data_IF_984421505384
#
_entry.id   IF_984421505384
#
_cell.length_a   1.000
_cell.length_b   1.000
_cell.length_c   1.000
_cell.angle_alpha   90.00
_cell.angle_beta   90.00
_cell.angle_gamma   90.00
#
_symmetry.space_group_name_H-M   'P 1'
#
loop_
_entity.id
_entity.type
_entity.pdbx_description
1 polymer ?
#
# COMPACT_ATOMS: atom_id res chain seq x y z
N UNK A 1 -19.21 14.56 -6.27
CA UNK A 1 -18.09 14.77 -5.21
C UNK A 1 -18.42 13.10 -4.71
N UNK A 2 -17.28 13.03 -3.84
CA UNK A 2 -17.13 11.49 -3.49
C UNK A 2 -17.36 11.78 -1.85
N UNK A 3 -18.85 11.04 -1.00
CA UNK A 3 -18.80 11.13 -0.34
C UNK A 3 -19.73 9.99 0.42
N UNK A 4 -19.18 9.80 1.78
CA UNK A 4 -19.59 8.57 2.59
C UNK A 4 -21.23 8.53 2.68
N UNK A 5 -21.29 7.26 2.67
CA UNK A 5 -22.68 6.90 2.27
C UNK A 5 -23.48 6.45 3.81
N UNK A 6 -24.57 6.71 4.13
CA UNK A 6 -24.84 6.45 5.28
C UNK A 6 -24.88 5.03 5.97
N UNK A 7 -25.49 4.09 4.67
CA UNK A 7 -24.87 2.73 4.98
C UNK A 7 -23.23 2.36 5.50
N UNK A 8 -22.53 3.11 4.69
CA UNK A 8 -21.16 3.02 5.18
C UNK A 8 -20.65 3.66 7.11
N UNK A 9 -21.58 4.63 7.16
CA UNK A 9 -21.55 5.49 8.09
C UNK A 9 -22.10 4.15 9.66
N UNK A 10 -23.57 3.98 9.06
CA UNK A 10 -24.06 2.77 10.35
C UNK A 10 -22.90 1.28 10.13
N UNK A 11 -22.51 0.94 9.03
CA UNK A 11 -21.19 -0.28 9.17
C UNK A 11 -20.12 0.50 9.87
N UNK A 12 -19.49 1.41 9.84
CA UNK A 12 -18.35 1.67 10.74
C UNK A 12 -18.79 2.05 12.51
N UNK A 13 -20.11 2.40 12.38
CA UNK A 13 -20.72 2.60 13.67
C UNK A 13 -20.57 1.36 14.32
N UNK A 14 -21.40 0.17 13.91
CA UNK A 14 -21.49 -1.22 14.19
C UNK A 14 -20.66 -1.50 14.27
N UNK A 15 -19.00 -1.51 13.58
CA UNK A 15 -17.81 -2.31 13.65
C UNK A 15 -17.31 -1.63 14.96
N UNK A 16 -17.48 -0.22 15.30
CA UNK A 16 -16.52 0.36 16.65
C UNK A 16 -17.33 -0.17 17.77
N UNK A 17 -18.74 -0.28 17.70
CA UNK A 17 -19.43 -0.54 18.77
C UNK A 17 -19.42 -1.90 19.35
N UNK A 18 -19.12 -3.07 18.40
CA UNK A 18 -18.82 -4.35 18.52
C UNK A 18 -17.78 -4.64 19.46
N UNK A 19 -16.04 -3.62 18.90
CA UNK A 19 -15.24 -3.75 19.92
C UNK A 19 -14.79 -2.59 20.93
N UNK A 20 -15.57 -1.70 21.32
CA UNK A 20 -15.41 -0.75 22.00
C UNK A 20 -16.50 -0.68 23.20
N UNK A 21 -16.02 -0.25 24.97
CA UNK A 21 -16.95 0.06 25.52
C UNK A 21 -18.24 1.22 25.34
N UNK A 22 -17.03 2.14 25.16
CA UNK A 22 -17.87 3.21 24.56
C UNK A 22 -18.36 2.78 23.47
N UNK A 23 -19.79 3.41 23.15
CA UNK A 23 -20.85 3.35 22.22
C UNK A 23 -20.77 4.38 21.72
N UNK A 24 -20.46 4.33 20.61
CA UNK A 24 -20.79 6.42 19.43
C UNK A 24 -22.08 6.13 18.76
N UNK A 25 -22.48 7.07 18.43
CA UNK A 25 -23.94 7.36 18.08
C UNK A 25 -23.72 8.14 16.41
N UNK A 26 -24.34 8.81 15.87
CA UNK A 26 -24.39 9.23 14.81
C UNK A 26 -24.05 10.70 14.63
N UNK A 27 -24.67 11.18 16.39
CA UNK A 27 -23.97 12.20 16.74
C UNK A 27 -22.47 13.01 17.25
N UNK A 28 -22.08 11.41 17.86
CA UNK A 28 -20.22 11.60 17.88
C UNK A 28 -19.47 11.87 16.53
N UNK A 29 -20.05 11.44 15.45
CA UNK A 29 -18.90 12.25 14.20
C UNK A 29 -19.07 13.59 13.98
N UNK A 30 -17.70 13.91 13.94
CA UNK A 30 -17.29 15.83 14.18
C UNK A 30 -16.59 15.81 12.88
N UNK A 31 -16.22 14.84 11.61
CA UNK A 31 -16.19 14.78 10.30
C UNK A 31 -15.91 14.01 9.43
N UNK A 32 -16.01 13.52 8.62
CA UNK A 32 -15.49 12.49 7.37
C UNK A 32 -15.08 13.01 6.06
N UNK A 33 -13.95 11.60 5.99
CA UNK A 33 -13.37 12.45 4.48
C UNK A 33 -14.17 11.17 3.46
N UNK A 34 -13.77 10.92 2.07
CA UNK A 34 -14.11 9.90 1.35
C UNK A 34 -12.65 9.88 0.09
N UNK A 35 -12.08 9.44 -0.09
CA UNK A 35 -11.24 8.92 -1.54
C UNK A 35 -11.37 8.17 -2.44
N UNK A 36 -10.90 8.12 -3.81
CA UNK A 36 -10.99 7.45 -4.83
C UNK A 36 -9.93 6.65 -5.05
N UNK A 37 -9.79 5.31 -5.09
CA UNK A 37 -8.93 4.30 -5.40
C UNK A 37 -8.72 4.14 -6.83
N UNK A 38 -7.71 4.96 -7.67
CA UNK A 38 -7.10 3.92 -9.30
C UNK A 38 -7.29 2.40 -8.78
N UNK A 39 -8.12 1.77 -9.61
CA UNK A 39 -8.30 0.17 -9.24
C UNK A 39 -8.73 0.05 -11.02
N UNK A 40 -7.63 -1.29 -11.32
CA UNK A 40 -7.71 -1.39 -12.85
C UNK A 40 -9.04 -2.69 -12.68
N UNK A 41 -9.29 -1.81 -13.73
CA UNK A 41 -10.87 -2.54 -14.33
C UNK A 41 -10.61 -4.22 -14.66
N UNK A 42 -10.75 -5.25 -14.20
CA UNK A 42 -10.85 -6.58 -14.68
C UNK A 42 -11.96 -7.47 -14.64
N UNK A 43 -12.87 -6.45 -15.27
CA UNK A 43 -14.46 -7.14 -15.61
C UNK A 43 -15.05 -7.66 -14.30
N UNK A 44 -15.08 -7.33 -13.16
CA UNK A 44 -15.71 -7.86 -11.62
C UNK A 44 -16.73 -7.28 -11.65
N UNK A 45 -17.81 -7.90 -11.78
CA UNK A 45 -19.03 -8.09 -11.28
C UNK A 45 -19.48 -6.74 -9.77
N UNK A 46 -18.18 -6.39 -9.21
CA UNK A 46 -18.67 -5.60 -7.99
C UNK A 46 -17.53 -4.81 -7.66
N UNK A 47 -17.33 -3.66 -7.38
CA UNK A 47 -16.42 -3.24 -6.82
C UNK A 47 -15.15 -3.46 -5.70
N UNK A 48 -16.24 -4.37 -4.94
CA UNK A 48 -15.58 -4.91 -3.67
C UNK A 48 -14.54 -6.26 -4.29
N UNK A 49 -14.86 -6.73 -5.55
CA UNK A 49 -14.34 -7.89 -5.99
C UNK A 49 -12.86 -7.48 -6.98
N UNK A 50 -12.67 -6.44 -7.36
CA UNK A 50 -11.91 -5.76 -8.10
C UNK A 50 -10.61 -6.23 -7.50
N UNK A 51 -9.70 -6.64 -8.70
CA UNK A 51 -8.51 -6.43 -7.53
C UNK A 51 -7.53 -5.49 -6.92
N UNK A 52 -6.92 -5.43 -6.46
CA UNK A 52 -6.13 -4.26 -5.98
C UNK A 52 -4.90 -4.35 -5.69
N UNK A 53 -4.21 -5.00 -6.74
CA UNK A 53 -3.06 -5.48 -7.11
C UNK A 53 -2.36 -4.47 -8.11
N UNK A 54 -1.37 -4.50 -8.50
CA UNK A 54 -1.00 -3.58 -9.72
C UNK A 54 -0.61 -4.69 -10.89
N UNK A 55 -0.78 -3.87 -11.93
CA UNK A 55 -0.64 -4.25 -13.52
C UNK A 55 0.92 -4.18 -13.68
N UNK A 56 2.05 -4.69 -14.74
CA UNK A 56 3.15 -4.13 -14.92
C UNK A 56 2.67 -4.48 -16.93
N UNK A 57 2.93 -3.57 -17.54
CA UNK A 57 2.82 -3.77 -19.19
C UNK A 57 4.02 -2.73 -19.66
N UNK A 58 4.83 -3.73 -20.66
CA UNK A 58 5.85 -3.30 -21.08
C UNK A 58 5.26 -3.29 -22.77
N UNK A 59 5.84 -1.94 -23.34
CA UNK A 59 5.76 -1.38 -24.55
C UNK A 59 6.86 -1.12 -24.88
N UNK A 60 7.74 -1.93 -26.35
CA UNK A 60 8.79 -1.40 -26.80
C UNK A 60 8.36 -1.37 -28.41
N UNK A 61 9.50 -1.06 -28.96
CA UNK A 61 9.86 -0.77 -30.45
C UNK A 61 11.18 -2.02 -30.99
N UNK A 62 10.46 -2.86 -31.59
CA UNK A 62 11.33 -4.36 -31.59
C UNK A 62 12.70 -4.48 -30.34
N UNK A 63 13.07 -4.55 -29.30
CA UNK A 63 13.27 -4.50 -28.18
C UNK A 63 14.31 -3.65 -27.96
N UNK A 64 13.74 -2.13 -28.33
CA UNK A 64 14.48 -0.99 -27.82
C UNK A 64 13.54 -0.02 -27.33
N UNK A 65 13.71 1.16 -27.03
CA UNK A 65 12.92 2.36 -25.57
C UNK A 65 11.60 2.02 -24.96
N UNK A 66 11.86 0.62 -24.14
CA UNK A 66 11.16 0.26 -23.49
C UNK A 66 10.38 1.46 -22.16
N UNK A 67 8.89 0.90 -22.62
CA UNK A 67 7.93 2.18 -22.04
C UNK A 67 7.37 1.35 -21.06
N UNK A 68 7.92 1.05 -19.57
CA UNK A 68 6.82 0.19 -18.44
C UNK A 68 6.46 1.36 -18.05
N UNK A 69 4.69 0.58 -18.45
CA UNK A 69 3.41 1.51 -17.88
C UNK A 69 3.23 0.56 -16.35
N UNK A 70 2.69 1.31 -15.00
CA UNK A 70 2.08 0.76 -13.86
C UNK A 70 1.15 1.35 -13.51
N UNK A 71 0.19 0.12 -13.18
CA UNK A 71 -1.49 0.55 -12.95
C UNK A 71 -1.68 0.17 -11.58
N UNK A 72 -2.19 0.53 -11.00
CA UNK A 72 -2.72 0.46 -9.90
C UNK A 72 -1.94 0.05 -8.78
N UNK A 73 -2.29 -1.29 -7.68
CA UNK A 73 -1.33 -0.99 -6.37
C UNK A 73 -1.28 -0.06 -5.31
N UNK A 74 -0.92 -0.70 -4.22
CA UNK A 74 -1.47 -0.29 -2.78
C UNK A 74 0.29 0.40 -2.11
N UNK A 75 0.55 1.35 -1.77
CA UNK A 75 1.60 1.77 -0.98
C UNK A 75 2.35 0.87 -0.27
N UNK A 76 1.53 0.10 0.22
CA UNK A 76 2.25 -1.44 1.54
C UNK A 76 3.36 -1.95 0.24
N UNK A 77 2.53 -2.36 -1.26
CA UNK A 77 3.37 -3.03 -2.13
C UNK A 77 4.25 -2.71 -2.88
N UNK A 78 4.86 -1.26 -2.28
CA UNK A 78 5.87 -0.60 -3.36
C UNK A 78 6.83 -1.47 -3.33
N UNK A 79 7.64 -2.08 -2.69
CA UNK A 79 8.87 -2.91 -2.63
C UNK A 79 8.80 -3.85 -3.55
N UNK A 80 7.81 -4.70 -3.53
CA UNK A 80 8.28 -5.95 -4.40
C UNK A 80 7.25 -5.08 -5.73
N UNK A 81 6.71 -4.54 -5.93
CA UNK A 81 5.82 -3.55 -7.30
C UNK A 81 7.69 -3.30 -7.80
N UNK A 82 8.67 -2.76 -6.93
CA UNK A 82 10.01 -1.97 -7.89
C UNK A 82 10.37 -3.23 -8.37
N UNK A 83 10.74 -4.21 -7.28
CA UNK A 83 11.75 -5.68 -7.75
C UNK A 83 11.45 -6.01 -8.92
N UNK A 84 9.32 -6.26 -9.27
CA UNK A 84 8.98 -6.74 -10.27
C UNK A 84 9.01 -5.77 -11.56
N UNK A 85 8.74 -4.72 -11.33
CA UNK A 85 9.66 -3.35 -12.68
C UNK A 85 10.62 -4.12 -13.08
N UNK A 86 11.44 -4.21 -11.69
CA UNK A 86 13.00 -4.00 -12.87
C UNK A 86 13.43 -5.83 -12.73
N UNK A 87 12.69 -6.55 -12.71
CA UNK A 87 12.76 -7.61 -13.38
C UNK A 87 12.00 -7.78 -14.88
N UNK A 88 11.11 -7.18 -14.93
CA UNK A 88 10.48 -7.24 -16.66
C UNK A 88 11.47 -6.10 -16.99
N UNK A 89 11.79 -5.16 -17.16
CA UNK A 89 13.47 -4.23 -17.43
C UNK A 89 14.54 -5.10 -18.01
N UNK A 90 14.82 -6.63 -17.12
CA UNK A 90 15.81 -6.89 -17.23
C UNK A 90 16.21 -7.30 -18.70
N UNK A 91 15.33 -7.71 -19.12
CA UNK A 91 15.79 -7.72 -20.67
C UNK A 91 16.36 -6.81 -21.73
N UNK A 92 16.32 -5.59 -21.56
CA UNK A 92 16.30 -4.09 -21.47
C UNK A 92 18.11 -3.43 -21.46
N UNK A 93 17.75 -4.19 -20.09
CA UNK A 93 19.58 -3.75 -19.48
C UNK A 93 20.67 -4.48 -19.14
N UNK A 94 21.77 -4.08 -19.06
CA UNK A 94 22.91 -4.57 -18.92
C UNK A 94 23.04 -4.50 -17.18
N UNK A 95 23.86 -5.55 -16.39
CA UNK A 95 24.02 -5.45 -15.01
C UNK A 95 23.03 -4.96 -14.10
N UNK A 96 21.54 -5.10 -14.31
CA UNK A 96 20.57 -5.38 -13.47
C UNK A 96 20.78 -6.83 -12.39
N UNK A 97 21.23 -6.40 -11.17
CA UNK A 97 21.82 -7.35 -10.27
C UNK A 97 20.22 -8.13 -9.66
N UNK A 98 20.70 -8.91 -9.26
CA UNK A 98 19.51 -9.90 -8.24
C UNK A 98 18.30 -8.87 -7.63
N UNK A 99 17.46 -9.16 -7.13
CA UNK A 99 16.69 -8.61 -5.92
C UNK A 99 17.72 -8.65 -4.48
N UNK A 100 17.39 -7.63 -3.73
CA UNK A 100 18.10 -7.46 -2.89
C UNK A 100 17.16 -6.67 -1.48
N UNK A 101 16.18 -5.60 -2.23
CA UNK A 101 15.78 -4.81 -0.85
C UNK A 101 14.98 -5.73 0.22
N UNK A 102 14.79 -7.00 0.29
CA UNK A 102 13.75 -7.78 1.29
C UNK A 102 14.61 -8.10 2.06
N UNK A 103 15.91 -8.34 2.24
CA UNK A 103 17.13 -8.13 3.49
C UNK A 103 17.60 -7.04 3.80
N UNK A 104 17.16 -5.85 2.97
CA UNK A 104 17.54 -4.57 3.27
C UNK A 104 16.79 -3.74 5.02
N UNK A 105 17.75 -3.19 5.22
CA UNK A 105 17.26 -2.89 6.81
C UNK A 105 16.95 -1.38 5.94
N UNK A 106 15.71 -1.10 6.74
CA UNK A 106 15.31 0.62 6.17
C UNK A 106 15.94 1.40 7.18
N UNK A 107 15.96 2.80 6.27
CA UNK A 107 16.89 3.94 7.27
C UNK A 107 15.57 4.00 8.77
N UNK A 108 16.93 3.70 9.76
CA UNK A 108 16.72 3.92 11.39
C UNK A 108 16.35 2.68 12.03
N UNK A 109 15.73 1.81 11.48
CA UNK A 109 15.93 0.03 11.39
C UNK A 109 17.35 -0.65 11.85
N UNK A 110 18.37 -0.43 11.35
CA UNK A 110 19.89 -0.47 11.96
C UNK A 110 19.91 -0.11 13.64
N UNK A 111 19.21 -0.85 14.62
CA UNK A 111 19.24 -0.92 15.68
C UNK A 111 20.14 -1.71 16.21
N UNK A 112 20.59 -1.20 17.44
CA UNK A 112 21.75 -2.13 18.09
C UNK A 112 21.41 -2.78 18.98
N UNK A 113 21.21 -4.21 19.59
CA UNK A 113 20.36 -4.83 20.40
C UNK A 113 19.27 -4.95 20.29
N UNK A 114 18.47 -5.33 21.19
CA UNK A 114 16.87 -5.63 21.28
C UNK A 114 16.42 -4.21 21.00
N UNK A 115 14.97 -4.28 20.49
CA UNK A 115 14.11 -2.77 20.55
C UNK A 115 13.70 -2.35 22.06
N UNK A 116 13.64 -3.20 23.18
CA UNK A 116 13.78 -2.40 24.48
C UNK A 116 14.99 -1.85 24.78
N UNK A 117 16.11 -2.67 24.66
CA UNK A 117 17.46 -1.79 24.65
C UNK A 117 17.44 -0.68 23.92
N UNK A 118 17.18 -0.66 22.57
CA UNK A 118 17.09 0.37 22.69
C UNK A 118 15.97 2.04 22.69
N UNK A 119 14.54 1.24 22.76
CA UNK A 119 13.82 2.28 23.79
C UNK A 119 14.05 2.88 25.02
N UNK A 120 15.19 1.79 25.83
CA UNK A 120 15.29 2.65 27.27
C UNK A 120 16.51 3.26 27.10
N UNK A 121 17.34 2.97 26.10
CA UNK A 121 18.66 4.25 25.71
C UNK A 121 18.02 5.60 25.39
N UNK A 122 16.84 5.44 24.37
CA UNK A 122 16.35 6.59 24.14
C UNK A 122 15.96 7.31 25.20
N UNK A 123 14.73 7.07 26.05
CA UNK A 123 14.31 7.83 27.04
C UNK A 123 15.15 8.20 28.02
N UNK A 124 16.77 7.68 28.20
CA UNK A 124 17.75 7.91 28.91
C UNK A 124 18.09 9.23 28.40
N UNK A 125 18.02 9.42 26.81
CA UNK A 125 18.77 10.81 26.26
C UNK A 125 17.81 11.81 26.05
N UNK A 126 16.56 11.20 25.54
CA UNK A 126 15.22 12.43 26.14
C UNK A 126 14.54 12.57 26.88
#
# INVERSE_FOLDING_TARGET
>A
AVKIEESEINYLLKVYNTHFKKQLSRDDIVWTYSGVRPLCDDESDSPQAITRDYTLDIHDENGKAPLLSVFGGKLTTYRKLAEHALEKLTPYYQGIGPAWTKESVLPGGAIEGDRDDYAARLRRRY
#
